data_IF_473258129122
#
_entry.id   IF_473258129122
#
_cell.length_a   1.000
_cell.length_b   1.000
_cell.length_c   1.000
_cell.angle_alpha   90.00
_cell.angle_beta   90.00
_cell.angle_gamma   90.00
#
_symmetry.space_group_name_H-M   'P 1'
#
loop_
_entity.id
_entity.type
_entity.pdbx_description
1 polymer ?
#
# COMPACT_ATOMS: atom_id res chain seq x y z
N UNK A 1 -8.14 22.28 0.41
CA UNK A 1 -8.25 21.08 0.85
C UNK A 1 -7.03 21.17 2.13
N UNK A 2 -7.48 21.23 3.16
CA UNK A 2 -6.41 21.48 4.58
C UNK A 2 -5.73 20.66 5.03
N UNK A 3 -4.72 19.71 4.05
CA UNK A 3 -3.74 18.46 4.22
C UNK A 3 -2.49 19.94 4.01
N UNK A 4 -1.39 19.42 4.64
CA UNK A 4 -0.18 19.42 4.80
C UNK A 4 0.92 18.55 4.64
N UNK A 5 1.47 18.32 3.32
CA UNK A 5 2.48 17.65 3.09
C UNK A 5 3.67 17.99 3.44
N UNK A 6 4.16 16.91 3.99
CA UNK A 6 6.09 17.51 4.41
C UNK A 6 6.84 17.69 3.35
N UNK A 7 6.57 16.86 2.07
CA UNK A 7 7.49 17.01 0.96
C UNK A 7 6.41 16.41 -0.13
N UNK A 8 6.87 16.53 -1.13
CA UNK A 8 5.81 16.55 -2.76
C UNK A 8 5.80 14.80 -2.89
N UNK A 9 6.93 13.89 -1.89
CA UNK A 9 7.19 12.70 -2.40
C UNK A 9 6.18 11.50 -1.95
N UNK A 10 5.25 11.12 -2.74
CA UNK A 10 4.65 9.90 -1.89
C UNK A 10 5.18 8.64 -2.50
N UNK A 11 4.23 7.64 -1.40
CA UNK A 11 4.74 6.21 -2.14
C UNK A 11 3.07 5.64 -2.38
N UNK A 12 2.73 5.10 -3.39
CA UNK A 12 1.77 4.96 -3.76
C UNK A 12 0.82 3.29 -3.39
N UNK A 13 0.12 3.02 -3.84
CA UNK A 13 -0.71 2.03 -3.23
C UNK A 13 -0.20 0.79 -3.94
N UNK A 14 -0.55 -0.36 -3.46
CA UNK A 14 0.02 -1.68 -3.97
C UNK A 14 1.42 -1.88 -3.49
N UNK A 15 1.76 -1.36 -3.07
CA UNK A 15 3.33 -2.04 -1.96
C UNK A 15 3.15 -2.50 -0.84
N UNK A 16 2.22 -1.71 -0.03
CA UNK A 16 2.24 -2.24 1.27
C UNK A 16 0.34 -1.71 1.28
N UNK A 17 0.06 -3.22 0.99
CA UNK A 17 -1.61 -3.83 0.90
C UNK A 17 -2.12 -3.92 2.36
N UNK A 18 -1.55 -4.06 3.16
CA UNK A 18 -2.06 -4.78 4.84
C UNK A 18 -1.07 -3.87 5.74
N UNK A 19 -0.53 -2.83 5.46
CA UNK A 19 0.01 -1.64 6.69
C UNK A 19 0.90 -2.52 7.36
N UNK A 20 1.67 -3.50 6.85
CA UNK A 20 2.59 -4.01 7.81
C UNK A 20 4.07 -3.50 7.83
N UNK A 21 4.37 -2.28 6.76
CA UNK A 21 5.81 -1.20 7.04
C UNK A 21 5.20 -0.11 6.85
N UNK A 22 4.47 0.69 7.45
CA UNK A 22 4.17 1.88 7.69
C UNK A 22 5.36 2.45 7.78
N UNK A 23 5.82 2.60 9.35
CA UNK A 23 7.27 3.69 10.11
C UNK A 23 8.58 3.20 9.32
N UNK A 24 8.49 1.67 8.68
CA UNK A 24 9.68 1.75 8.00
C UNK A 24 9.90 2.39 6.46
N UNK A 25 8.52 2.45 6.25
CA UNK A 25 8.45 3.31 4.46
C UNK A 25 8.27 4.56 4.51
N UNK A 26 7.84 5.36 6.08
CA UNK A 26 8.14 6.50 6.46
C UNK A 26 9.48 6.64 6.64
N UNK A 27 10.02 6.33 7.64
CA UNK A 27 11.57 6.21 7.86
C UNK A 27 12.49 6.78 6.69
N UNK A 28 11.82 6.00 5.22
CA UNK A 28 12.59 6.34 3.96
C UNK A 28 12.53 7.63 3.96
N UNK A 29 11.71 8.95 4.13
CA UNK A 29 11.66 10.16 3.88
C UNK A 29 10.47 10.92 2.92
N UNK A 30 9.60 9.67 3.00
CA UNK A 30 7.96 9.57 2.07
C UNK A 30 7.07 10.74 2.81
N UNK A 31 6.56 12.23 2.10
CA UNK A 31 6.09 12.69 2.55
C UNK A 31 4.39 12.72 2.78
N UNK A 32 4.17 11.04 2.22
CA UNK A 32 3.06 10.34 2.10
C UNK A 32 3.09 9.12 1.72
N UNK A 33 1.87 8.13 2.72
CA UNK A 33 1.91 6.85 2.00
C UNK A 33 0.69 6.20 1.90
N UNK A 34 0.34 5.82 0.78
CA UNK A 34 -1.43 5.23 -0.05
C UNK A 34 -0.89 3.75 0.51
N UNK A 35 -1.48 3.21 1.52
CA UNK A 35 -1.47 2.01 1.85
C UNK A 35 -2.91 1.31 1.69
N UNK A 36 -3.00 -0.05 0.65
CA UNK A 36 -3.82 -1.04 0.06
C UNK A 36 -3.49 -1.42 -1.15
N UNK A 37 -4.48 -1.54 -2.20
CA UNK A 37 -5.83 -2.00 -1.95
C UNK A 37 -6.08 -2.91 -0.88
N UNK A 38 -7.03 -2.39 -0.24
CA UNK A 38 -7.79 -3.63 0.79
C UNK A 38 -9.31 -3.58 0.44
N UNK A 39 -9.67 -4.94 0.64
CA UNK A 39 -10.88 -5.62 0.56
C UNK A 39 -11.68 -5.54 2.11
N UNK A 40 -13.07 -5.49 1.87
CA UNK A 40 -13.69 -5.82 3.21
C UNK A 40 -13.67 -7.06 3.76
N UNK A 41 -13.21 -8.28 2.96
CA UNK A 41 -12.80 -9.47 3.20
C UNK A 41 -11.66 -9.79 2.86
N UNK A 42 -10.87 -11.19 3.25
CA UNK A 42 -9.48 -10.95 2.96
C UNK A 42 -9.39 -12.00 1.58
N UNK A 43 -8.51 -11.67 0.64
CA UNK A 43 -8.41 -12.96 -0.61
C UNK A 43 -6.96 -12.98 -1.19
N UNK A 44 -6.76 -13.91 -1.53
CA UNK A 44 -5.47 -14.20 -2.05
C UNK A 44 -5.02 -13.69 -2.86
N UNK A 45 -5.60 -13.13 -4.06
CA UNK A 45 -5.32 -12.60 -5.39
C UNK A 45 -5.28 -13.50 -6.48
N UNK A 46 -5.04 -13.65 -7.36
CA UNK A 46 -5.03 -15.03 -8.67
C UNK A 46 -3.29 -15.63 -8.20
N UNK A 47 -3.15 -16.38 -9.27
CA UNK A 47 -2.47 -17.69 -8.93
C UNK A 47 -1.29 -16.97 -9.23
N UNK A 48 0.07 -17.27 -8.78
CA UNK A 48 1.57 -17.02 -9.02
C UNK A 48 1.91 -17.91 -10.45
N UNK A 49 3.06 -17.24 -11.46
CA UNK A 49 3.57 -16.20 -10.96
C UNK A 49 2.56 -14.90 -11.85
N UNK A 50 2.70 -13.39 -11.01
CA UNK A 50 2.01 -12.89 -11.19
C UNK A 50 2.35 -11.19 -11.16
N UNK A 51 3.65 -11.25 -10.79
CA UNK A 51 4.41 -9.63 -11.00
C UNK A 51 5.83 -10.08 -11.67
N UNK A 52 6.11 -9.32 -12.66
CA UNK A 52 7.03 -9.90 -13.68
C UNK A 52 7.75 -8.80 -14.01
N UNK A 53 9.03 -8.73 -13.95
CA UNK A 53 10.18 -7.66 -14.05
C UNK A 53 10.95 -7.27 -15.50
N UNK A 54 10.29 -6.20 -16.55
CA UNK A 54 11.05 -5.92 -17.67
C UNK A 54 11.92 -4.81 -17.47
N UNK A 55 13.72 -5.79 -17.44
CA UNK A 55 14.64 -4.93 -16.86
C UNK A 55 15.18 -3.96 -17.66
N UNK A 56 14.98 -4.44 -18.75
CA UNK A 56 15.53 -3.21 -19.88
C UNK A 56 13.87 -2.02 -20.68
N UNK A 57 13.19 -1.98 -19.77
CA UNK A 57 12.21 -1.22 -20.06
C UNK A 57 12.12 -0.81 -18.97
N UNK A 58 12.85 -0.81 -17.87
CA UNK A 58 12.46 -0.64 -16.29
C UNK A 58 10.83 -0.87 -15.86
N UNK A 59 10.63 -1.80 -16.66
CA UNK A 59 9.12 -1.77 -16.22
C UNK A 59 8.66 -3.06 -15.16
N UNK A 60 7.33 -2.85 -14.99
CA UNK A 60 6.59 -3.57 -14.22
C UNK A 60 5.29 -4.38 -14.68
N UNK A 61 5.15 -5.19 -15.09
CA UNK A 61 3.78 -6.02 -15.22
C UNK A 61 3.25 -6.69 -13.94
N UNK A 62 2.10 -6.45 -13.65
CA UNK A 62 1.20 -7.03 -12.55
C UNK A 62 -0.11 -7.58 -12.92
N UNK A 63 -0.70 -8.32 -12.15
CA UNK A 63 -2.22 -9.23 -12.59
C UNK A 63 -2.29 -9.83 -10.87
N UNK A 64 -2.18 -9.06 -9.96
CA UNK A 64 -1.88 -9.52 -8.52
C UNK A 64 -3.41 -9.84 -7.98
N UNK A 65 -4.75 -9.09 -8.55
CA UNK A 65 -6.18 -9.22 -7.58
C UNK A 65 -6.23 -9.22 -7.09
N UNK A 66 -5.63 -7.70 -6.51
CA UNK A 66 -6.64 -7.43 -4.66
C UNK A 66 -5.95 -8.78 -3.81
N UNK A 67 -4.67 -8.87 -3.51
CA UNK A 67 -4.45 -10.04 -2.39
C UNK A 67 -4.25 -8.91 -1.33
N UNK A 68 -4.86 -9.21 -0.23
CA UNK A 68 -4.31 -8.54 0.82
C UNK A 68 -5.41 -9.63 2.21
N UNK A 69 -5.32 -9.19 3.57
CA UNK A 69 -5.42 -9.96 4.63
C UNK A 69 -6.84 -9.35 4.75
N UNK A 70 -7.42 -7.85 4.44
CA UNK A 70 -8.97 -7.63 4.82
C UNK A 70 -8.80 -6.28 5.62
N UNK A 71 -9.76 -5.75 5.82
CA UNK A 71 -9.85 -4.31 6.25
C UNK A 71 -9.79 -4.47 7.82
N UNK A 72 -10.33 -5.32 8.37
CA UNK A 72 -10.08 -5.81 10.41
C UNK A 72 -8.51 -5.64 10.23
N UNK A 73 -7.85 -6.48 9.64
CA UNK A 73 -6.01 -6.61 9.66
C UNK A 73 -5.39 -5.21 9.53
N UNK A 74 -5.99 -4.62 8.72
CA UNK A 74 -5.60 -3.21 8.04
C UNK A 74 -5.45 -2.38 8.99
N UNK A 75 -6.71 -2.17 10.15
CA UNK A 75 -7.16 -1.39 10.45
C UNK A 75 -6.38 -1.64 12.13
N UNK A 76 -5.99 -2.49 12.18
CA UNK A 76 -5.10 -3.13 13.35
C UNK A 76 -3.91 -2.69 13.29
N UNK A 77 -3.08 -2.82 11.90
CA UNK A 77 -1.68 -2.48 12.00
C UNK A 77 -1.83 -0.70 11.79
N UNK A 78 -2.35 -0.37 11.20
CA UNK A 78 -2.56 1.08 10.93
C UNK A 78 -2.65 1.66 12.53
N UNK A 79 -3.71 1.09 13.21
CA UNK A 79 -3.48 1.68 15.14
C UNK A 79 -2.48 1.47 15.68
N UNK A 80 -1.53 0.61 15.35
CA UNK A 80 0.14 0.59 15.84
C UNK A 80 0.87 1.68 15.30
N UNK A 81 0.79 1.59 14.52
CA UNK A 81 1.60 2.89 13.22
C UNK A 81 2.00 4.37 14.15
N UNK A 82 3.53 4.70 13.80
CA UNK A 82 3.56 6.35 14.62
C UNK A 82 4.00 7.36 13.10
N UNK A 83 3.91 6.85 11.83
CA UNK A 83 3.70 7.80 11.06
C UNK A 83 3.20 9.23 11.04
N UNK A 84 4.06 10.07 10.69
CA UNK A 84 3.49 11.46 11.12
C UNK A 84 3.23 12.32 9.87
N UNK A 85 2.96 11.20 8.81
CA UNK A 85 3.45 11.98 7.57
C UNK A 85 1.67 12.24 6.85
N UNK A 86 1.29 12.20 5.56
CA UNK A 86 -0.21 11.83 5.28
C UNK A 86 -0.62 10.25 5.19
N UNK A 87 -1.20 9.35 5.98
CA UNK A 87 -1.51 7.85 5.37
C UNK A 87 -2.85 8.29 4.73
N UNK A 88 -2.58 7.82 3.63
CA UNK A 88 -4.25 7.40 2.63
C UNK A 88 -4.17 5.62 2.66
N UNK A 89 -5.33 5.18 2.66
CA UNK A 89 -6.26 4.46 2.32
C UNK A 89 -6.76 4.03 1.10
N UNK A 90 -6.21 3.11 0.48
CA UNK A 90 -6.32 2.65 -0.82
C UNK A 90 -7.82 1.52 -0.71
N UNK A 91 -9.15 1.25 -0.83
CA UNK A 91 -10.27 0.68 -0.86
C UNK A 91 -10.72 -0.03 -1.85
N UNK A 92 -10.71 -0.98 -2.38
CA UNK A 92 -11.01 -1.64 -3.23
C UNK A 92 -12.67 -2.60 -3.20
N UNK A 93 -13.44 -2.81 -4.11
CA UNK A 93 -14.03 -3.97 -3.75
C UNK A 93 -14.00 -5.55 -4.17
N UNK A 94 -14.73 -6.63 -3.71
CA UNK A 94 -14.36 -7.93 -4.47
C UNK A 94 -14.66 -8.87 -5.71
#
# INVERSE_FOLDING_TARGET
MGLTFKNPLGLAAGLDKDGECIDALGAMGFGSLEIGTVTPRPQPGNDKPRLFRLVDAEGLINRMGFNNLGVDNLVENVKKAHFDGILGINIGKK
#
